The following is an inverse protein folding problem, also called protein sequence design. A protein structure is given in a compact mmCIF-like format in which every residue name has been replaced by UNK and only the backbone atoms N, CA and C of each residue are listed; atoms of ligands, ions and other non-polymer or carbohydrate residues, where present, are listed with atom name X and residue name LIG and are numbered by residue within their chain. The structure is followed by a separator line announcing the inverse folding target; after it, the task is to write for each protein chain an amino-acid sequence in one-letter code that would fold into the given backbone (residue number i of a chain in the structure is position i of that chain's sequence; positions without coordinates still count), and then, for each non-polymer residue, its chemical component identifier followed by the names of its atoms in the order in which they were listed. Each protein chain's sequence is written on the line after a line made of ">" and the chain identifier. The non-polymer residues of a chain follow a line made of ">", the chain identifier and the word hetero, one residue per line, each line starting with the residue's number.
data_IF_066133301253
#
_entry.id   IF_066133301253
#
_cell.length_a   1.000
_cell.length_b   1.000
_cell.length_c   1.000
_cell.angle_alpha   90.00
_cell.angle_beta   90.00
_cell.angle_gamma   90.00
#
_symmetry.space_group_name_H-M   'P 1'
#
loop_
_entity.id
_entity.type
_entity.pdbx_description
1 polymer ?
#
# COMPACT_ATOMS: atom_id res chain seq x y z
N UNK A 1 -10.67 3.91 4.84
CA UNK A 1 -11.91 3.14 5.59
C UNK A 1 -12.55 2.33 4.95
N UNK A 2 -12.51 1.22 5.45
CA UNK A 2 -13.67 0.86 4.63
C UNK A 2 -15.06 0.46 5.55
N UNK A 3 -16.19 1.10 5.22
CA UNK A 3 -17.64 1.61 4.98
C UNK A 3 -18.12 0.01 5.90
N UNK A 4 -18.90 -0.30 6.85
CA UNK A 4 -19.46 -1.25 7.54
C UNK A 4 -20.29 -2.04 6.77
N UNK A 5 -20.77 -2.00 5.78
CA UNK A 5 -21.77 -1.97 4.93
C UNK A 5 -20.93 -2.94 3.84
N UNK A 6 -19.46 -2.45 3.59
CA UNK A 6 -19.21 -2.95 2.37
C UNK A 6 -17.76 -4.18 3.16
N UNK A 7 -17.45 -4.08 4.53
CA UNK A 7 -17.28 -4.59 5.12
C UNK A 7 -17.93 -6.10 5.43
N UNK A 8 -19.70 -6.13 5.60
CA UNK A 8 -20.18 -7.22 5.87
C UNK A 8 -20.69 -7.81 3.94
N UNK A 9 -20.33 -6.95 3.23
CA UNK A 9 -20.73 -7.37 1.87
C UNK A 9 -19.05 -8.59 1.64
N UNK A 10 -17.65 -8.15 1.97
CA UNK A 10 -16.82 -8.84 1.56
C UNK A 10 -16.54 -10.21 2.77
N UNK A 11 -17.46 -10.05 3.66
CA UNK A 11 -17.24 -11.09 4.67
C UNK A 11 -18.07 -12.20 4.76
N UNK A 12 -19.03 -12.17 3.59
CA UNK A 12 -19.96 -13.03 3.10
C UNK A 12 -20.06 -13.55 1.66
N UNK A 13 -18.78 -13.58 0.90
CA UNK A 13 -18.61 -13.78 -0.42
C UNK A 13 -18.63 -12.65 -1.21
N UNK A 14 -18.92 -11.88 -1.00
CA UNK A 14 -19.12 -10.76 -1.68
C UNK A 14 -17.50 -10.42 -3.17
N UNK A 15 -17.86 -10.73 -4.23
CA UNK A 15 -16.19 -10.31 -4.49
C UNK A 15 -16.32 -8.81 -5.10
N UNK A 16 -15.91 -8.00 -4.32
CA UNK A 16 -15.41 -6.24 -4.68
C UNK A 16 -14.91 -6.03 -6.35
N UNK A 17 -14.69 -5.44 -6.51
CA UNK A 17 -14.02 -5.02 -7.77
C UNK A 17 -12.47 -4.87 -7.64
N UNK A 18 -11.98 -4.78 -6.85
CA UNK A 18 -10.57 -4.84 -6.03
C UNK A 18 -10.04 -5.78 -5.29
N UNK A 19 -10.90 -6.67 -4.68
CA UNK A 19 -10.39 -8.05 -3.60
C UNK A 19 -11.56 -8.99 -4.17
N UNK A 20 -10.65 -9.85 -5.04
CA UNK A 20 -10.98 -11.28 -5.32
C UNK A 20 -10.75 -12.39 -4.47
N UNK A 21 -10.46 -11.95 -2.95
CA UNK A 21 -10.41 -12.81 -1.84
C UNK A 21 -11.25 -14.16 -1.51
N UNK A 22 -13.04 -13.58 -1.92
CA UNK A 22 -14.07 -14.33 -1.60
C UNK A 22 -14.43 -13.86 0.27
N UNK A 23 -13.65 -14.61 1.16
CA UNK A 23 -13.78 -14.19 1.95
C UNK A 23 -12.56 -13.49 2.88
N UNK A 24 -13.27 -12.01 3.26
CA UNK A 24 -12.29 -11.48 3.96
C UNK A 24 -12.03 -11.33 5.33
N UNK A 25 -11.06 -11.53 5.67
CA UNK A 25 -10.21 -11.67 6.74
C UNK A 25 -10.17 -10.12 7.38
N UNK A 26 -11.13 -9.23 7.66
CA UNK A 26 -10.97 -8.05 7.77
C UNK A 26 -9.71 -7.96 8.98
N UNK A 27 -9.15 -7.16 8.33
CA UNK A 27 -7.99 -6.45 9.06
C UNK A 27 -7.29 -4.83 8.57
N UNK A 28 -7.41 -3.97 9.84
CA UNK A 28 -6.52 -2.49 9.02
C UNK A 28 -5.28 -2.60 8.27
N UNK A 29 -5.24 -2.10 7.12
CA UNK A 29 -3.99 -1.97 6.77
C UNK A 29 -3.15 -0.70 7.14
N UNK A 30 -1.95 -1.90 7.23
CA UNK A 30 -0.81 -0.61 8.19
C UNK A 30 0.66 -0.07 6.52
N UNK A 31 0.52 1.24 6.80
CA UNK A 31 1.93 1.07 5.77
C UNK A 31 3.10 2.10 6.60
N UNK A 32 4.05 1.41 6.49
CA UNK A 32 5.13 2.03 7.06
C UNK A 32 6.46 2.49 5.43
N UNK A 33 6.28 4.02 5.28
CA UNK A 33 7.42 4.04 4.35
C UNK A 33 8.80 5.27 4.44
N UNK A 34 10.00 4.43 4.69
CA UNK A 34 10.89 4.83 5.11
C UNK A 34 11.50 5.04 3.48
N UNK A 35 12.29 6.82 3.38
CA UNK A 35 12.74 7.21 2.09
C UNK A 35 14.44 7.70 2.62
N UNK A 36 14.86 7.98 1.57
CA UNK A 36 16.17 9.14 1.58
C UNK A 36 16.28 9.96 0.18
N UNK A 37 16.18 10.85 0.48
CA UNK A 37 16.55 11.92 -0.80
C UNK A 37 18.23 12.49 -0.71
N UNK A 38 18.97 12.08 -1.96
CA UNK A 38 20.10 12.89 -2.04
C UNK A 38 19.88 14.06 -3.07
N UNK A 39 20.72 14.95 -2.89
CA UNK A 39 20.74 16.11 -4.32
C UNK A 39 22.05 15.91 -4.75
N UNK A 40 21.42 15.49 -6.16
CA UNK A 40 22.86 15.01 -7.25
C UNK A 40 23.21 15.93 -7.46
N UNK A 41 22.45 16.72 -8.13
CA UNK A 41 23.07 18.36 -8.57
C UNK A 41 21.65 19.69 -8.48
N UNK A 42 22.29 20.70 -8.97
CA UNK A 42 21.05 21.78 -8.15
C UNK A 42 20.02 21.38 -8.68
N UNK A 43 19.36 21.23 -9.71
CA UNK A 43 18.63 20.70 -10.11
C UNK A 43 17.73 19.33 -10.31
N UNK A 44 18.65 18.46 -9.68
CA UNK A 44 18.14 17.32 -9.90
C UNK A 44 18.50 16.80 -8.01
N UNK A 45 16.82 15.69 -7.53
CA UNK A 45 16.77 15.24 -6.55
C UNK A 45 16.95 13.57 -7.18
N UNK A 46 17.45 12.65 -6.50
CA UNK A 46 17.33 11.12 -6.45
C UNK A 46 16.78 10.62 -4.69
N UNK A 47 15.42 9.93 -5.10
CA UNK A 47 15.60 9.70 -3.45
C UNK A 47 14.86 8.01 -4.08
N UNK A 48 15.42 7.30 -2.66
CA UNK A 48 14.42 5.57 -2.44
C UNK A 48 13.85 5.71 -1.57
N UNK A 49 12.97 4.62 -1.79
CA UNK A 49 11.72 4.78 -1.16
C UNK A 49 11.74 3.17 -0.97
N UNK A 50 11.25 2.53 0.44
CA UNK A 50 10.58 1.23 0.67
C UNK A 50 9.70 1.47 1.41
N UNK A 51 8.65 0.70 1.46
CA UNK A 51 7.29 0.61 1.69
C UNK A 51 6.92 -0.82 2.28
N UNK A 52 6.83 -1.00 3.20
CA UNK A 52 6.14 -1.75 3.95
C UNK A 52 4.66 -1.77 4.66
N UNK A 53 4.10 -2.64 3.98
CA UNK A 53 2.52 -3.03 3.63
C UNK A 53 1.99 -3.97 4.68
N UNK A 54 1.78 -3.68 5.66
CA UNK A 54 1.03 -5.00 6.29
C UNK A 54 -0.35 -5.08 6.61
N UNK A 55 -0.63 -6.31 5.84
CA UNK A 55 -2.22 -6.59 5.30
C UNK A 55 -2.99 -5.90 4.38
N UNK A 56 -2.22 -5.67 2.94
CA UNK A 56 -2.57 -5.38 2.11
C UNK A 56 -3.66 -5.98 1.28
N UNK A 57 -4.57 -4.67 1.03
CA UNK A 57 -6.23 -4.58 0.87
C UNK A 57 -7.11 -5.04 1.92
N UNK A 58 -6.46 -4.83 2.83
CA UNK A 58 -7.83 -4.71 4.27
C UNK A 58 -7.78 -6.01 5.04
N UNK A 59 -7.00 -7.48 4.40
CA UNK A 59 -6.97 -8.73 4.37
C UNK A 59 -5.89 -8.99 5.05
N UNK A 60 -6.13 -9.87 6.57
CA UNK A 60 -5.01 -10.46 7.36
C UNK A 60 -4.85 -12.05 6.90
N UNK A 61 -5.03 -12.16 6.15
CA UNK A 61 -4.78 -13.42 4.95
C UNK A 61 -3.84 -13.17 3.95
N UNK A 62 -3.70 -12.03 3.69
CA UNK A 62 -2.36 -11.46 2.58
C UNK A 62 -1.32 -11.18 3.55
N UNK A 63 -0.19 -11.37 3.40
CA UNK A 63 0.94 -11.56 4.06
C UNK A 63 1.81 -10.39 4.08
N UNK A 64 2.66 -9.70 4.80
CA UNK A 64 3.64 -8.12 4.33
C UNK A 64 3.93 -8.25 2.78
N UNK A 65 3.84 -6.95 2.13
CA UNK A 65 4.10 -6.49 1.16
C UNK A 65 5.12 -5.75 1.59
N UNK A 66 6.30 -5.96 0.55
CA UNK A 66 7.57 -5.18 0.41
C UNK A 66 7.74 -4.20 -0.79
N UNK A 67 8.17 -3.06 -0.89
CA UNK A 67 7.92 -2.45 -2.44
C UNK A 67 8.97 -1.22 -1.79
N UNK A 68 9.87 -1.32 -3.12
CA UNK A 68 11.09 -0.36 -3.13
C UNK A 68 10.88 0.05 -4.58
N UNK A 69 11.06 1.37 -4.20
CA UNK A 69 11.08 2.75 -5.60
C UNK A 69 11.77 3.59 -5.46
N UNK A 70 12.29 4.54 -6.67
CA UNK A 70 12.96 5.18 -6.67
C UNK A 70 12.53 6.34 -7.10
N UNK A 71 12.84 7.68 -6.66
CA UNK A 71 12.13 9.01 -7.07
C UNK A 71 13.01 9.26 -8.02
N UNK A 72 12.63 10.55 -9.14
CA UNK A 72 13.64 11.36 -9.21
C UNK A 72 12.73 12.53 -9.57
N UNK A 73 13.20 14.02 -8.92
CA UNK A 73 13.14 15.17 -8.98
C UNK A 73 13.75 16.31 -9.70
N UNK A 74 13.38 16.83 -10.61
CA UNK A 74 13.72 18.08 -11.37
C UNK A 74 13.30 19.16 -11.65
N UNK A 75 13.89 20.35 -11.27
CA UNK A 75 13.67 21.62 -11.44
C UNK A 75 14.41 22.53 -12.54
N UNK A 76 13.39 23.17 -13.35
CA UNK A 76 13.87 23.37 -14.25
C UNK A 76 13.45 25.21 -14.47
#
# INVERSE_FOLDING_TARGET
>A
MLSPDHRRYLQRGGMGVFLGDGKLNYAPEQIVEAFYSFQAAKHLWISADVQWIRNPGYNADRGPAVFFGTRLHTEF
#
